data_IF_238686017448
#
_entry.id   IF_238686017448
#
_cell.length_a   1.000
_cell.length_b   1.000
_cell.length_c   1.000
_cell.angle_alpha   90.00
_cell.angle_beta   90.00
_cell.angle_gamma   90.00
#
_symmetry.space_group_name_H-M   'P 1'
#
loop_
_entity.id
_entity.type
_entity.pdbx_description
1 polymer ?
#
# COMPACT_ATOMS: atom_id res chain seq x y z
N UNK A 1 -14.79 12.60 -2.21
CA UNK A 1 -14.88 14.25 -1.00
C UNK A 1 -13.25 14.73 -1.31
N UNK A 2 -12.86 16.08 -1.75
CA UNK A 2 -12.07 16.20 -1.84
C UNK A 2 -11.08 16.86 -0.66
N UNK A 3 -10.50 15.63 0.01
CA UNK A 3 -9.95 15.88 1.30
C UNK A 3 -8.62 16.31 1.24
N UNK A 4 -8.62 18.24 1.94
CA UNK A 4 -7.64 18.78 2.05
C UNK A 4 -7.50 18.27 3.39
N UNK A 5 -6.33 16.98 4.00
CA UNK A 5 -6.25 16.49 5.22
C UNK A 5 -5.28 17.27 5.93
N UNK A 6 -5.57 18.04 7.05
CA UNK A 6 -5.38 18.78 7.99
C UNK A 6 -3.81 18.37 8.15
N UNK A 7 -2.62 18.98 7.59
CA UNK A 7 -2.01 18.48 8.03
C UNK A 7 -1.39 18.32 9.82
N UNK A 8 -2.22 18.89 10.33
CA UNK A 8 -1.87 18.87 12.19
C UNK A 8 -3.05 17.69 12.86
N UNK A 9 -4.15 16.95 12.03
CA UNK A 9 -5.06 16.06 12.25
C UNK A 9 -4.68 14.80 12.85
N UNK A 10 -4.84 14.12 13.73
CA UNK A 10 -4.66 12.92 13.70
C UNK A 10 -5.12 12.09 13.37
N UNK A 11 -5.00 10.69 12.50
CA UNK A 11 -5.07 9.61 12.67
C UNK A 11 -4.65 8.24 12.86
N UNK A 12 -5.56 7.22 12.41
CA UNK A 12 -5.26 5.96 12.54
C UNK A 12 -4.33 5.08 12.22
N UNK A 13 -3.22 4.47 12.03
CA UNK A 13 -2.99 3.24 11.53
C UNK A 13 -3.63 1.97 11.45
N UNK A 14 -3.90 1.78 10.26
CA UNK A 14 -4.67 0.76 9.76
C UNK A 14 -3.80 -0.99 10.19
N UNK A 15 -2.51 -1.18 10.44
CA UNK A 15 -2.15 -2.38 10.86
C UNK A 15 -2.03 -2.52 12.16
N UNK A 16 -1.88 -1.13 13.22
CA UNK A 16 -1.51 -1.24 14.37
C UNK A 16 -2.51 -0.61 15.15
N UNK A 17 -3.65 0.50 14.46
CA UNK A 17 -4.55 0.93 15.57
C UNK A 17 -4.03 1.98 16.74
N UNK A 18 -2.84 2.49 16.34
CA UNK A 18 -2.14 3.59 17.16
C UNK A 18 -2.54 4.49 16.06
N UNK A 19 -2.73 5.82 16.96
CA UNK A 19 -2.40 7.14 16.43
C UNK A 19 -1.62 7.77 16.01
N UNK A 20 -1.33 8.77 14.57
CA UNK A 20 -0.36 9.24 14.32
C UNK A 20 -0.98 10.32 13.40
N UNK A 21 -0.15 11.70 13.62
CA UNK A 21 -0.17 12.97 12.39
C UNK A 21 -0.19 12.26 10.77
N UNK A 22 -1.01 12.95 10.54
CA UNK A 22 -1.61 13.01 9.15
C UNK A 22 0.05 13.36 8.21
N UNK A 23 0.77 14.59 8.92
CA UNK A 23 1.73 14.98 7.97
C UNK A 23 2.93 13.55 7.99
N UNK A 24 2.68 12.84 8.90
CA UNK A 24 3.91 11.62 9.07
C UNK A 24 3.30 10.44 8.99
N UNK A 25 2.25 10.26 7.92
CA UNK A 25 1.56 8.83 7.95
C UNK A 25 1.58 9.13 6.38
N UNK A 26 1.52 7.62 5.92
CA UNK A 26 1.38 6.98 4.73
C UNK A 26 -0.07 6.99 4.11
N UNK A 27 -0.70 7.91 3.05
CA UNK A 27 -1.79 7.44 2.61
C UNK A 27 -1.83 6.44 1.45
N UNK A 28 -2.47 5.57 1.85
CA UNK A 28 -3.09 4.08 1.03
C UNK A 28 -4.30 4.29 0.60
N UNK A 29 -4.41 4.67 -0.77
CA UNK A 29 -5.52 4.89 -2.01
C UNK A 29 -5.61 3.48 -2.05
N UNK A 30 -6.84 2.81 -1.40
CA UNK A 30 -7.81 1.86 -1.91
C UNK A 30 -8.72 1.46 -2.68
N UNK A 31 -8.45 1.09 -3.77
CA UNK A 31 -10.12 0.45 -4.61
C UNK A 31 -10.53 -1.04 -4.44
N UNK A 32 -11.57 -0.86 -4.07
CA UNK A 32 -11.92 -2.67 -4.10
C UNK A 32 -11.50 -3.66 -5.17
N UNK A 33 -12.05 -2.83 -7.03
CA UNK A 33 -11.27 -3.75 -7.80
C UNK A 33 -11.06 -2.64 -8.85
N UNK A 34 -10.26 -2.81 -10.19
CA UNK A 34 -9.83 -1.78 -10.90
C UNK A 34 -11.31 -1.34 -11.36
N UNK A 35 -12.21 -1.61 -11.59
CA UNK A 35 -13.66 -1.07 -12.22
C UNK A 35 -14.48 0.25 -11.08
N UNK A 36 -14.03 0.11 -9.70
CA UNK A 36 -14.61 0.73 -9.03
C UNK A 36 -14.25 2.27 -8.64
N UNK A 37 -15.18 3.26 -8.94
CA UNK A 37 -15.37 4.70 -8.64
C UNK A 37 -14.83 5.08 -7.43
N UNK A 38 -15.41 4.54 -5.89
CA UNK A 38 -14.59 4.53 -5.17
C UNK A 38 -13.47 4.19 -4.29
N UNK A 39 -12.61 5.38 -4.38
CA UNK A 39 -11.56 5.33 -3.58
C UNK A 39 -11.66 5.32 -1.98
N UNK A 40 -11.18 4.46 -1.35
CA UNK A 40 -10.73 4.95 0.30
C UNK A 40 -9.64 5.14 0.81
N UNK A 41 -9.54 5.47 1.47
CA UNK A 41 -8.37 6.48 1.95
C UNK A 41 -7.52 5.67 3.16
N UNK A 42 -6.99 4.90 3.35
CA UNK A 42 -6.23 4.19 4.25
C UNK A 42 -4.85 5.03 5.13
N UNK A 43 -4.36 5.28 6.19
CA UNK A 43 -2.98 5.41 7.17
C UNK A 43 -2.32 5.08 7.55
N UNK A 44 -1.69 4.63 7.52
CA UNK A 44 -0.80 3.90 8.14
C UNK A 44 1.26 4.63 8.39
N UNK A 45 1.63 3.91 9.31
CA UNK A 45 3.18 4.48 9.84
C UNK A 45 3.73 3.72 8.31
N UNK A 46 4.80 4.94 7.86
CA UNK A 46 5.75 4.45 7.22
C UNK A 46 6.85 2.84 7.77
N UNK A 47 6.67 2.62 8.61
CA UNK A 47 7.44 1.06 8.96
C UNK A 47 6.73 0.32 8.71
N UNK A 48 5.29 0.16 8.82
CA UNK A 48 4.40 -0.92 8.73
C UNK A 48 4.15 -0.91 7.19
N UNK A 49 3.96 0.17 6.60
CA UNK A 49 3.74 -0.03 5.59
C UNK A 49 5.15 -0.86 4.46
N UNK A 50 5.90 -0.16 4.94
CA UNK A 50 7.13 -0.68 4.25
C UNK A 50 7.58 -2.17 4.42
N UNK A 51 7.89 -2.77 6.00
CA UNK A 51 7.39 -4.16 6.31
C UNK A 51 6.55 -5.08 5.84
N UNK A 52 5.28 -4.58 5.93
CA UNK A 52 4.10 -5.42 5.41
C UNK A 52 3.90 -5.34 4.31
N UNK A 53 3.97 -4.44 3.45
CA UNK A 53 3.06 -4.36 2.10
C UNK A 53 4.33 -4.25 0.57
N UNK A 54 5.52 -3.06 0.94
CA UNK A 54 6.41 -2.62 0.09
C UNK A 54 7.54 -3.66 -0.08
N UNK A 55 8.13 -4.43 1.18
CA UNK A 55 8.70 -5.43 0.96
C UNK A 55 8.34 -7.04 0.85
N UNK A 56 6.75 -6.95 1.09
CA UNK A 56 6.54 -8.73 0.94
C UNK A 56 5.64 -8.48 -0.63
N UNK A 57 5.88 -7.80 -1.84
CA UNK A 57 5.61 -7.53 -3.01
C UNK A 57 6.87 -7.82 -3.76
N UNK A 58 6.97 -9.16 -4.87
CA UNK A 58 7.97 -9.49 -5.37
C UNK A 58 8.18 -8.05 -6.25
N UNK A 59 8.76 -7.64 -6.69
CA UNK A 59 9.23 -6.93 -7.56
C UNK A 59 9.50 -7.55 -9.17
N UNK A 60 9.62 -8.51 -9.23
CA UNK A 60 9.73 -9.35 -10.42
C UNK A 60 8.39 -10.11 -10.83
N UNK A 61 7.78 -9.96 -11.53
CA UNK A 61 6.98 -11.08 -12.35
C UNK A 61 7.82 -12.23 -12.61
N UNK A 62 7.27 -13.19 -11.38
CA UNK A 62 8.27 -14.40 -11.78
C UNK A 62 7.61 -14.66 -13.32
N UNK A 63 8.91 -14.41 -14.43
CA UNK A 63 9.58 -15.01 -15.32
C UNK A 63 9.67 -16.46 -14.80
N UNK A 64 9.07 -17.65 -14.36
CA UNK A 64 9.39 -18.38 -14.82
C UNK A 64 10.03 -18.39 -16.36
N UNK A 65 11.86 -18.57 -16.39
CA UNK A 65 12.45 -19.00 -17.49
C UNK A 65 11.53 -20.61 -17.83
N UNK A 66 10.70 -20.05 -19.16
CA UNK A 66 10.27 -21.32 -19.89
C UNK A 66 11.21 -22.05 -20.03
N UNK A 67 11.73 -23.41 -19.12
CA UNK A 67 12.53 -24.55 -19.41
C UNK A 67 12.68 -25.31 -20.60
N UNK A 68 12.55 -24.15 -21.67
CA UNK A 68 12.53 -24.68 -23.30
C UNK A 68 14.04 -24.53 -23.47
N UNK A 69 14.88 -25.83 -22.59
CA UNK A 69 16.12 -26.37 -23.16
C UNK A 69 15.51 -27.74 -23.47
N UNK A 70 14.99 -27.63 -24.90
CA UNK A 70 15.24 -28.12 -26.18
C UNK A 70 16.61 -28.53 -26.73
N UNK A 71 17.36 -29.19 -25.79
CA UNK A 71 18.53 -29.45 -27.06
C UNK A 71 19.09 -30.88 -25.95
N UNK A 72 18.86 -32.23 -25.90
CA UNK A 72 19.39 -32.44 -27.10
C UNK A 72 18.91 -34.21 -26.86
#
# INVERSE_FOLDING_TARGET
MDGQFNKQSEVICCFCGKGLLVKDAVILNVQPNIESEEIQNFFSHKKHFTELIDKSIPLHPDFFEDDDDIEM
#
